data_IF_456007253729
#
_entry.id   IF_456007253729
#
_cell.length_a   1.000
_cell.length_b   1.000
_cell.length_c   1.000
_cell.angle_alpha   90.00
_cell.angle_beta   90.00
_cell.angle_gamma   90.00
#
_symmetry.space_group_name_H-M   'P 1'
#
loop_
_entity.id
_entity.type
_entity.pdbx_description
1 polymer ?
#
# COMPACT_ATOMS: atom_id res chain seq x y z
N UNK A 1 -20.33 -31.37 -34.85
CA UNK A 1 -19.18 -31.72 -34.04
C UNK A 1 -19.00 -29.93 -33.51
N UNK A 2 -19.48 -29.64 -32.34
CA UNK A 2 -19.03 -28.48 -31.90
C UNK A 2 -17.70 -28.40 -30.80
N UNK A 3 -17.17 -27.48 -31.02
CA UNK A 3 -15.45 -26.85 -31.01
C UNK A 3 -15.87 -26.64 -29.50
N UNK A 4 -15.60 -27.06 -28.52
CA UNK A 4 -15.57 -26.02 -27.36
C UNK A 4 -14.31 -25.47 -27.12
N UNK A 5 -14.45 -23.88 -26.81
CA UNK A 5 -12.96 -23.09 -27.06
C UNK A 5 -12.86 -23.24 -25.68
N UNK A 6 -12.09 -23.93 -24.61
CA UNK A 6 -11.32 -23.74 -23.47
C UNK A 6 -10.64 -21.99 -23.58
N UNK A 7 -11.53 -20.99 -22.44
CA UNK A 7 -10.63 -20.10 -22.39
C UNK A 7 -9.68 -20.51 -21.13
N UNK A 8 -8.53 -20.56 -21.16
CA UNK A 8 -7.55 -20.63 -19.92
C UNK A 8 -7.81 -19.11 -19.05
N UNK A 9 -8.34 -19.15 -18.30
CA UNK A 9 -8.39 -17.60 -17.46
C UNK A 9 -6.88 -18.35 -16.65
N UNK A 10 -6.03 -17.50 -16.74
CA UNK A 10 -4.55 -17.32 -15.89
C UNK A 10 -5.61 -16.92 -14.67
N UNK A 11 -5.12 -17.25 -13.32
CA UNK A 11 -5.08 -16.93 -12.51
C UNK A 11 -4.01 -15.20 -12.35
N UNK A 12 -4.30 -14.35 -11.85
CA UNK A 12 -3.14 -13.19 -11.40
C UNK A 12 -2.57 -14.10 -10.49
N UNK A 13 -0.93 -14.00 -10.52
CA UNK A 13 -0.38 -14.82 -9.66
C UNK A 13 0.04 -13.52 -8.54
N UNK A 14 -0.48 -13.88 -7.13
CA UNK A 14 -0.54 -13.45 -5.82
C UNK A 14 0.45 -13.93 -5.32
N UNK A 15 1.63 -13.70 -5.96
CA UNK A 15 2.86 -14.29 -5.20
C UNK A 15 4.49 -13.87 -5.82
N UNK A 16 5.02 -12.35 -5.02
CA UNK A 16 6.39 -12.40 -4.67
C UNK A 16 7.03 -11.47 -5.61
N UNK A 17 6.84 -11.81 -7.06
CA UNK A 17 7.06 -11.42 -8.40
C UNK A 17 6.35 -10.11 -8.51
N UNK A 18 5.06 -10.50 -8.31
CA UNK A 18 4.38 -9.75 -8.93
C UNK A 18 3.90 -8.14 -7.87
N UNK A 19 3.98 -7.03 -8.61
CA UNK A 19 3.68 -5.68 -8.03
C UNK A 19 2.43 -5.72 -7.46
N UNK A 20 2.42 -5.39 -6.18
CA UNK A 20 1.10 -4.93 -5.57
C UNK A 20 0.31 -4.32 -5.65
N UNK A 21 -0.82 -4.82 -6.55
CA UNK A 21 -1.87 -3.98 -7.79
C UNK A 21 -3.14 -4.52 -7.43
N UNK A 22 -4.07 -3.12 -7.16
CA UNK A 22 -5.51 -4.00 -7.06
C UNK A 22 -6.25 -3.88 -5.76
N UNK A 23 -7.27 -4.06 -4.85
CA UNK A 23 -7.61 -3.94 -3.80
C UNK A 23 -7.28 -4.84 -2.91
N UNK A 24 -7.03 -4.54 -1.63
CA UNK A 24 -6.93 -5.89 -0.39
C UNK A 24 -7.82 -5.34 0.70
N UNK A 25 -8.40 -5.92 1.46
CA UNK A 25 -8.97 -5.93 3.09
C UNK A 25 -7.33 -6.23 3.62
N UNK A 26 -7.42 -4.74 4.73
CA UNK A 26 -6.69 -4.62 5.82
C UNK A 26 -7.17 -4.92 7.29
N UNK A 27 -6.90 -6.08 8.00
CA UNK A 27 -7.04 -6.17 9.12
C UNK A 27 -5.96 -6.01 9.45
N UNK A 28 -6.50 -5.28 11.03
CA UNK A 28 -5.01 -4.52 11.78
C UNK A 28 -5.83 -5.03 13.41
N UNK A 29 -5.08 -5.75 14.37
CA UNK A 29 -5.62 -6.71 15.55
C UNK A 29 -6.32 -5.32 16.33
N UNK A 30 -7.66 -5.41 16.63
CA UNK A 30 -8.13 -4.87 17.51
C UNK A 30 -8.86 -3.31 17.17
N UNK A 31 -9.12 -3.80 15.70
CA UNK A 31 -9.63 -2.46 14.93
C UNK A 31 -10.58 -3.82 13.54
N UNK A 32 -11.88 -2.89 13.17
CA UNK A 32 -12.58 -3.41 12.37
C UNK A 32 -11.74 -3.52 10.71
N UNK A 33 -11.73 -4.48 9.97
CA UNK A 33 -11.12 -4.37 8.68
C UNK A 33 -11.75 -3.27 7.96
N UNK A 34 -10.68 -2.59 6.76
CA UNK A 34 -10.82 -2.09 6.04
C UNK A 34 -10.52 -2.58 4.81
N UNK A 35 -10.93 -1.65 3.58
CA UNK A 35 -10.30 -1.94 2.05
C UNK A 35 -8.82 -0.87 1.68
N UNK A 36 -8.16 -0.68 0.92
CA UNK A 36 -7.03 0.04 0.41
C UNK A 36 -6.89 -1.12 -0.98
N UNK A 37 -6.48 0.39 -1.84
CA UNK A 37 -6.47 0.45 -3.14
C UNK A 37 -4.70 0.26 -3.45
N UNK A 38 -3.98 -0.90 -3.81
CA UNK A 38 -2.46 -0.65 -4.32
C UNK A 38 -2.60 -0.45 -5.74
N UNK A 39 -2.11 0.98 -6.02
CA UNK A 39 -1.38 1.57 -7.42
C UNK A 39 -0.02 1.31 -7.31
N UNK A 40 0.73 0.16 -7.86
CA UNK A 40 2.04 0.67 -8.36
C UNK A 40 2.54 1.96 -9.52
N UNK A 41 3.68 1.91 -9.18
CA UNK A 41 4.41 3.05 -10.56
C UNK A 41 5.34 3.00 -10.22
N UNK A 42 6.18 2.42 -11.58
CA UNK A 42 7.81 1.90 -11.75
C UNK A 42 8.41 2.71 -12.78
N UNK A 43 9.57 2.88 -12.69
CA UNK A 43 10.44 3.07 -13.41
C UNK A 43 11.42 1.88 -14.02
N UNK A 44 11.61 1.60 -15.31
CA UNK A 44 13.04 0.87 -15.78
C UNK A 44 14.25 1.02 -15.03
N UNK A 45 14.77 0.20 -13.97
CA UNK A 45 15.94 -0.05 -13.41
C UNK A 45 16.91 -0.55 -14.70
N UNK A 46 17.87 0.34 -14.64
CA UNK A 46 18.90 -0.20 -15.56
C UNK A 46 18.70 -1.53 -15.97
N UNK A 47 18.07 -1.73 -17.34
CA UNK A 47 18.10 -3.13 -18.27
C UNK A 47 19.72 -2.94 -19.21
N UNK A 48 20.19 -4.00 -19.66
CA UNK A 48 21.42 -3.78 -19.99
C UNK A 48 21.32 -3.47 -21.68
N UNK A 49 20.76 -2.11 -21.64
CA UNK A 49 20.33 -1.47 -22.77
C UNK A 49 19.87 -2.31 -23.76
N UNK A 50 19.23 -3.18 -23.79
CA UNK A 50 18.79 -4.02 -24.83
C UNK A 50 16.83 -4.74 -24.26
N UNK A 51 16.74 -4.77 -23.01
CA UNK A 51 15.44 -5.34 -22.24
C UNK A 51 15.32 -4.55 -20.70
N UNK A 52 14.34 -3.83 -20.61
CA UNK A 52 14.08 -2.78 -18.76
C UNK A 52 13.66 -4.53 -18.67
N UNK A 53 14.90 -4.47 -17.18
CA UNK A 53 14.04 -5.02 -16.11
C UNK A 53 13.53 -4.09 -15.11
N UNK A 54 12.05 -4.84 -15.17
CA UNK A 54 10.91 -4.03 -14.63
C UNK A 54 10.73 -4.77 -12.91
N UNK A 55 11.76 -4.41 -12.20
CA UNK A 55 11.64 -5.30 -10.65
C UNK A 55 11.02 -4.71 -10.07
N UNK A 56 10.43 -5.24 -8.89
CA UNK A 56 9.52 -4.82 -8.10
C UNK A 56 10.27 -3.46 -7.25
N UNK A 57 11.56 -3.73 -7.11
CA UNK A 57 12.34 -2.56 -6.40
C UNK A 57 12.74 -1.57 -7.24
N UNK A 58 12.23 -1.51 -8.29
CA UNK A 58 12.40 -0.02 -8.77
C UNK A 58 10.90 0.87 -9.23
N UNK A 59 10.31 0.03 -7.87
CA UNK A 59 8.58 0.97 -8.31
C UNK A 59 8.07 1.24 -6.55
N UNK A 60 7.41 1.97 -6.54
CA UNK A 60 6.45 2.55 -5.62
C UNK A 60 5.06 2.18 -5.64
N UNK A 61 4.68 2.03 -4.65
CA UNK A 61 3.12 1.89 -4.48
C UNK A 61 2.67 2.88 -3.98
N UNK A 62 1.86 3.19 -4.23
CA UNK A 62 0.69 4.45 -3.39
C UNK A 62 -0.53 3.65 -3.20
N UNK A 63 -0.29 3.60 -1.45
CA UNK A 63 -1.68 3.16 -1.31
C UNK A 63 -2.94 4.01 -0.77
N UNK A 64 -3.94 4.10 -1.50
CA UNK A 64 -5.34 4.77 -1.46
C UNK A 64 -6.13 3.60 -0.31
N UNK A 65 -6.72 4.65 0.50
CA UNK A 65 -8.01 3.84 1.54
C UNK A 65 -8.78 3.82 0.32
N UNK A 66 -9.27 2.55 0.17
CA UNK A 66 -10.68 2.35 -1.22
C UNK A 66 -11.82 3.33 -0.44
N UNK A 67 -12.33 4.19 -1.33
CA UNK A 67 -13.78 4.87 -0.63
C UNK A 67 -15.00 4.33 -0.74
N UNK A 68 -15.12 3.22 -0.27
CA UNK A 68 -16.32 2.86 0.64
C UNK A 68 -16.50 3.33 1.35
N UNK A 69 -17.64 4.39 1.10
CA UNK A 69 -18.16 5.72 2.05
C UNK A 69 -18.51 4.92 3.29
N UNK A 70 -19.26 3.13 3.70
CA UNK A 70 -19.73 2.73 4.72
C UNK A 70 -18.35 2.65 5.71
N UNK A 71 -17.30 2.31 4.54
CA UNK A 71 -16.11 1.81 5.84
C UNK A 71 -15.27 2.91 6.31
N UNK A 72 -15.51 3.64 5.54
CA UNK A 72 -14.17 5.52 5.85
C UNK A 72 -15.20 5.96 6.72
N UNK A 73 -16.22 6.35 7.09
CA UNK A 73 -17.35 6.63 7.78
C UNK A 73 -17.13 6.19 9.28
N UNK A 74 -17.04 4.58 9.20
CA UNK A 74 -16.59 3.84 10.47
C UNK A 74 -15.27 3.81 11.16
N UNK A 75 -15.03 4.18 10.21
CA UNK A 75 -12.83 4.33 10.59
C UNK A 75 -13.27 5.76 11.16
N UNK A 76 -13.81 6.67 10.74
CA UNK A 76 -14.01 8.38 11.32
C UNK A 76 -14.63 8.12 12.50
N UNK A 77 -15.92 7.78 12.45
CA UNK A 77 -17.29 7.88 13.68
C UNK A 77 -16.49 7.02 14.94
N UNK A 78 -15.82 5.73 14.58
CA UNK A 78 -15.17 5.08 15.83
C UNK A 78 -14.34 5.14 16.21
N UNK A 79 -13.10 6.19 16.12
CA UNK A 79 -11.92 6.52 16.78
C UNK A 79 -11.00 5.62 16.14
N UNK A 80 -11.15 4.80 15.10
CA UNK A 80 -10.61 3.93 14.67
C UNK A 80 -9.54 3.82 13.28
N UNK A 81 -8.13 4.31 13.18
CA UNK A 81 -7.88 4.81 12.53
C UNK A 81 -7.68 3.96 11.10
N UNK A 82 -8.24 4.59 10.09
CA UNK A 82 -8.29 4.08 8.93
C UNK A 82 -6.26 4.16 7.79
N UNK A 83 -6.35 2.86 7.54
CA UNK A 83 -4.62 2.50 7.12
C UNK A 83 -4.15 3.66 6.36
N UNK A 84 -3.35 4.52 7.17
CA UNK A 84 -2.47 5.57 6.45
C UNK A 84 -2.19 5.49 5.16
N UNK A 85 -3.03 6.57 4.27
CA UNK A 85 -2.27 6.49 2.83
C UNK A 85 -1.12 6.71 2.63
N UNK A 86 -0.35 6.20 1.70
CA UNK A 86 1.25 6.23 1.48
C UNK A 86 1.89 5.63 0.17
N UNK A 87 2.92 5.93 0.17
CA UNK A 87 3.77 5.82 -0.76
C UNK A 87 4.84 4.94 -0.14
N UNK A 88 4.68 3.37 -0.37
CA UNK A 88 5.32 2.28 -0.29
C UNK A 88 6.66 1.98 -1.40
N UNK A 89 7.95 1.86 -0.63
CA UNK A 89 9.20 1.34 -0.98
C UNK A 89 9.42 -0.07 -0.91
N UNK A 90 10.02 -0.91 -1.88
CA UNK A 90 10.45 -2.45 -1.58
C UNK A 90 11.77 -1.96 -1.32
N UNK A 91 12.37 -3.02 -0.35
CA UNK A 91 13.66 -3.26 -0.06
C UNK A 91 13.53 -4.66 0.87
N UNK A 92 14.71 -5.18 -0.04
CA UNK A 92 14.69 -7.11 1.00
C UNK A 92 13.61 -7.66 1.42
N UNK A 93 12.45 -7.45 0.03
CA UNK A 93 11.24 -8.47 0.26
C UNK A 93 10.42 -7.57 1.42
N UNK A 94 10.37 -6.16 2.08
CA UNK A 94 9.75 -5.78 2.46
C UNK A 94 9.39 -4.68 2.08
N UNK A 95 7.75 -4.21 2.07
CA UNK A 95 7.42 -3.00 1.79
C UNK A 95 7.30 -1.82 2.98
N UNK A 96 7.65 -0.70 2.90
CA UNK A 96 7.93 0.31 4.03
C UNK A 96 7.49 1.58 3.01
N UNK A 97 6.86 2.12 4.47
CA UNK A 97 6.33 3.29 4.20
C UNK A 97 6.03 4.46 5.60
N UNK A 98 6.45 5.61 5.63
CA UNK A 98 5.93 6.37 7.00
C UNK A 98 5.44 7.47 6.42
N UNK A 99 4.44 7.90 7.02
CA UNK A 99 3.45 9.13 6.53
C UNK A 99 3.20 9.45 8.09
N UNK A 100 2.62 11.17 8.47
CA UNK A 100 2.21 11.89 9.01
C UNK A 100 1.03 12.52 9.34
N UNK A 101 0.35 12.14 10.72
CA UNK A 101 -1.32 12.31 10.62
C UNK A 101 -1.49 13.44 11.94
N UNK A 102 -1.74 14.49 10.99
CA UNK A 102 -2.15 16.00 12.01
C UNK A 102 -3.39 15.00 13.38
N UNK A 103 -4.11 14.47 12.95
CA UNK A 103 -5.00 13.70 13.65
C UNK A 103 -4.98 12.39 13.90
N UNK A 104 -3.52 12.22 15.02
CA UNK A 104 -2.89 10.27 15.04
C UNK A 104 -2.81 9.91 16.04
N UNK A 105 -3.60 10.65 17.19
CA UNK A 105 -3.71 10.09 18.66
C UNK A 105 -4.86 11.00 19.57
N UNK A 106 -5.22 10.42 20.28
CA UNK A 106 -6.06 11.28 20.88
C UNK A 106 -5.40 11.57 22.36
N UNK A 107 -5.64 12.52 22.77
CA UNK A 107 -4.96 13.36 24.68
C UNK A 107 -5.89 13.09 25.47
N UNK A 108 -5.00 12.91 26.79
CA UNK A 108 -6.70 13.26 27.88
C UNK A 108 -7.29 14.14 28.06
N UNK A 109 -6.76 15.08 27.61
CA UNK A 109 -8.18 16.48 26.79
C UNK A 109 -9.13 16.25 26.43
N UNK A 110 -9.11 14.93 25.59
CA UNK A 110 -10.07 14.91 23.84
C UNK A 110 -9.42 15.46 23.10
N UNK A 111 -8.83 16.20 22.83
CA UNK A 111 -7.94 17.03 21.83
C UNK A 111 -6.97 16.02 21.11
N UNK A 112 -6.97 16.10 19.55
CA UNK A 112 -6.40 15.36 18.75
C UNK A 112 -5.06 15.86 18.34
N UNK A 113 -3.81 14.89 18.60
CA UNK A 113 -2.58 15.24 17.93
C UNK A 113 -1.52 14.77 17.33
N UNK A 114 -0.31 15.30 16.31
CA UNK A 114 0.12 14.49 15.55
C UNK A 114 0.83 13.05 16.29
N UNK A 115 1.27 12.07 14.91
CA UNK A 115 1.55 11.03 14.85
C UNK A 115 2.08 10.71 13.85
N UNK A 116 3.14 9.76 13.49
CA UNK A 116 3.92 9.15 12.59
C UNK A 116 3.75 7.83 12.58
N UNK A 117 2.88 7.13 11.41
CA UNK A 117 2.76 6.05 11.11
C UNK A 117 4.08 5.43 10.25
N UNK A 118 4.59 4.47 10.95
CA UNK A 118 5.48 3.36 10.22
C UNK A 118 5.12 2.11 9.45
N UNK A 119 5.01 1.98 8.75
CA UNK A 119 4.50 0.91 8.07
C UNK A 119 5.56 -0.20 7.34
N UNK A 120 5.01 -1.55 7.48
CA UNK A 120 6.08 -2.26 7.05
C UNK A 120 5.58 -3.57 6.80
N UNK A 121 5.35 -4.34 5.85
CA UNK A 121 5.44 -5.77 5.56
C UNK A 121 5.95 -6.33 4.09
N UNK A 122 6.16 -7.67 4.79
CA UNK A 122 6.30 -8.77 3.58
C UNK A 122 5.63 -8.89 2.42
N UNK A 123 6.56 -8.86 1.01
CA UNK A 123 5.72 -8.69 0.16
C UNK A 123 4.71 -10.11 -0.56
N UNK A 124 5.32 -11.46 0.12
CA UNK A 124 4.67 -12.91 -0.32
C UNK A 124 3.64 -12.60 0.75
N UNK A 125 4.34 -12.77 2.14
CA UNK A 125 2.62 -13.18 3.00
C UNK A 125 1.60 -11.86 3.16
N UNK A 126 2.62 -11.05 2.96
CA UNK A 126 1.44 -9.62 2.96
C UNK A 126 1.03 -9.68 4.40
N UNK A 127 1.77 -9.69 5.65
CA UNK A 127 1.64 -9.59 7.07
C UNK A 127 2.38 -8.77 7.27
N UNK A 128 1.89 -7.57 8.03
CA UNK A 128 2.75 -6.71 8.59
C UNK A 128 3.00 -6.25 9.50
N UNK A 129 3.13 -5.30 10.32
CA UNK A 129 3.37 -4.10 11.55
C UNK A 129 3.12 -2.77 11.28
N UNK A 130 2.19 -2.26 11.83
CA UNK A 130 2.29 -0.46 11.93
C UNK A 130 2.19 -0.26 13.46
N UNK A 131 3.30 0.89 13.24
CA UNK A 131 3.85 1.30 14.32
C UNK A 131 4.12 2.85 14.13
N UNK A 132 3.07 3.37 15.01
CA UNK A 132 2.29 4.84 15.38
C UNK A 132 3.42 5.04 16.52
N UNK A 133 3.97 6.29 16.07
CA UNK A 133 4.73 7.20 17.33
C UNK A 133 4.45 8.61 17.34
N UNK A 134 4.28 8.88 18.54
CA UNK A 134 3.86 10.64 19.10
C UNK A 134 4.82 11.26 19.82
N UNK A 135 4.98 12.66 19.70
CA UNK A 135 5.86 13.08 21.01
C UNK A 135 4.92 13.78 21.67
N UNK A 136 5.79 14.21 22.83
CA UNK A 136 5.06 14.53 24.15
C UNK A 136 4.21 16.18 23.85
N UNK A 137 3.03 16.30 23.56
CA UNK A 137 1.81 17.28 23.40
C UNK A 137 0.80 17.10 24.53
N UNK A 138 0.24 17.90 24.41
CA UNK A 138 -1.09 17.86 24.98
C UNK A 138 -1.22 17.18 26.27
N UNK A 139 -0.08 17.34 27.36
CA UNK A 139 0.07 16.55 28.19
C UNK A 139 0.32 14.88 28.27
N UNK A 140 0.15 14.14 27.30
CA UNK A 140 0.53 13.35 26.55
C UNK A 140 2.34 13.07 26.60
N UNK A 141 2.78 11.96 27.65
CA UNK A 141 4.21 11.13 27.00
C UNK A 141 4.04 11.19 25.92
N UNK A 142 5.48 11.25 25.58
CA UNK A 142 5.73 10.47 24.07
C UNK A 142 5.90 9.24 24.29
N UNK A 143 5.59 8.55 23.10
CA UNK A 143 5.14 6.89 22.96
C UNK A 143 5.56 6.18 21.42
N UNK A 144 5.35 4.67 22.06
CA UNK A 144 5.19 4.18 20.73
C UNK A 144 4.55 2.83 20.47
N UNK A 145 3.14 2.76 19.91
CA UNK A 145 2.18 1.60 19.72
C UNK A 145 2.89 0.80 18.40
N UNK A 146 2.64 -0.37 18.51
CA UNK A 146 3.17 -1.50 17.58
C UNK A 146 1.59 -2.58 16.95
N UNK A 147 0.97 -2.54 15.65
CA UNK A 147 -0.44 -3.33 15.64
C UNK A 147 0.19 -3.95 14.61
N UNK A 148 -0.24 -5.18 14.98
CA UNK A 148 0.15 -6.58 13.53
C UNK A 148 -0.97 -6.20 12.32
N UNK A 149 -1.18 -6.47 11.30
CA UNK A 149 -1.98 -6.61 10.07
C UNK A 149 -1.81 -7.41 9.03
N UNK A 150 -2.51 -7.57 8.38
CA UNK A 150 -2.59 -8.40 7.07
C UNK A 150 -3.71 -7.92 5.82
N UNK A 151 -2.65 -8.19 4.95
CA UNK A 151 -3.42 -7.94 3.76
C UNK A 151 -4.01 -9.00 3.08
N UNK A 152 -5.13 -9.08 2.48
CA UNK A 152 -5.93 -9.75 1.66
C UNK A 152 -6.47 -9.29 0.44
N UNK A 153 -5.92 -10.14 -0.82
CA UNK A 153 -6.31 -9.62 -1.88
C UNK A 153 -7.70 -10.27 -2.16
N UNK A 154 -8.72 -8.83 -2.53
CA UNK A 154 -10.18 -8.86 -3.09
C UNK A 154 -10.36 -9.04 -4.73
N UNK A 155 -9.59 -8.58 -4.91
CA UNK A 155 -10.10 -7.97 -6.94
C UNK A 155 -8.96 -7.19 -7.53
N UNK A 156 -8.95 -6.90 -8.57
CA UNK A 156 -8.56 -5.99 -9.22
C UNK A 156 -8.67 -4.63 -9.07
N UNK A 157 -8.35 -3.32 -8.89
CA UNK A 157 -8.66 -2.02 -9.07
C UNK A 157 -10.00 -1.64 -9.78
N UNK A 158 -10.64 -0.73 -9.36
CA UNK A 158 -11.96 0.04 -9.87
C UNK A 158 -11.14 0.77 -11.49
N UNK A 159 -10.44 1.06 -11.40
CA UNK A 159 -9.81 1.69 -12.28
C UNK A 159 -8.42 0.68 -13.51
N UNK A 160 -8.13 1.11 -14.37
CA UNK A 160 -6.78 0.18 -15.26
C UNK A 160 -5.77 1.34 -14.33
N UNK A 161 -5.01 0.28 -13.84
CA UNK A 161 -3.66 1.25 -13.37
C UNK A 161 -2.47 1.01 -14.51
N UNK A 162 -1.94 2.28 -14.99
CA UNK A 162 -0.68 2.14 -15.53
C UNK A 162 0.56 2.46 -14.54
N UNK A 163 1.14 0.99 -14.63
CA UNK A 163 2.05 0.89 -13.34
C UNK A 163 3.62 1.64 -14.29
N UNK A 164 3.54 2.07 -15.41
CA UNK A 164 4.81 2.72 -15.88
C UNK A 164 4.27 3.81 -16.72
N UNK A 165 3.79 4.84 -15.65
CA UNK A 165 2.88 6.52 -16.27
C UNK A 165 4.15 7.04 -16.72
N UNK A 166 5.65 6.81 -16.52
CA UNK A 166 6.49 7.43 -17.49
C UNK A 166 7.27 6.81 -18.51
N UNK A 167 6.37 7.43 -20.03
CA UNK A 167 6.56 6.53 -21.26
C UNK A 167 8.04 7.03 -20.98
N UNK A 168 9.14 6.05 -21.22
CA UNK A 168 10.51 6.08 -21.47
C UNK A 168 10.64 5.62 -23.08
N UNK A 169 11.39 6.86 -23.53
CA UNK A 169 11.40 6.70 -24.87
C UNK A 169 12.90 5.36 -25.33
N UNK A 170 12.51 4.73 -26.58
CA UNK A 170 13.39 3.27 -26.75
C UNK A 170 14.62 4.10 -27.34
N UNK A 171 14.86 5.20 -27.51
CA UNK A 171 16.38 5.81 -27.95
C UNK A 171 17.26 6.17 -26.95
N UNK A 172 18.31 4.60 -26.92
CA UNK A 172 19.87 4.73 -26.37
C UNK A 172 19.98 5.06 -24.71
N UNK A 173 19.25 6.33 -24.01
CA UNK A 173 19.55 6.79 -22.99
C UNK A 173 18.37 6.56 -22.51
N UNK A 174 17.22 5.83 -22.62
CA UNK A 174 15.48 5.92 -22.33
C UNK A 174 15.32 7.18 -21.40
N UNK A 175 15.39 8.22 -21.60
CA UNK A 175 14.81 9.76 -20.88
C UNK A 175 13.68 9.48 -20.40
N UNK A 176 12.74 9.46 -19.27
CA UNK A 176 11.21 9.90 -19.06
C UNK A 176 11.75 10.98 -18.51
N UNK A 177 10.68 11.76 -19.35
CA UNK A 177 10.01 13.11 -19.70
C UNK A 177 8.49 13.44 -18.62
#
# INVERSE_FOLDING_TARGET
MPLTCLAVLGAPEAGGDALLQGVYTYAEVGAPPAQLTAMPACVPIVGDLREPLLLPEGCRINILISQDAALSAKSIAGGTVAVPAGSARLAGGQWSYTTSRMEGKVCPDGTLTSATDTVTFDAHSLTGMRTTTWTARCGLQPGMTKQPFTLTYVGPAPVEIDSQPLQCEPGGLRHCS
#
